data_IF_107821553257
#
_entry.id   IF_107821553257
#
_cell.length_a   1.000
_cell.length_b   1.000
_cell.length_c   1.000
_cell.angle_alpha   90.00
_cell.angle_beta   90.00
_cell.angle_gamma   90.00
#
_symmetry.space_group_name_H-M   'P 1'
#
loop_
_entity.id
_entity.type
_entity.pdbx_description
1 polymer ?
#
# COMPACT_ATOMS: atom_id res chain seq x y z
N UNK A 1 7.37 -49.01 -6.33
CA UNK A 1 7.54 -48.48 -7.19
C UNK A 1 8.07 -47.64 -8.08
N UNK A 2 7.80 -47.87 -9.52
CA UNK A 2 8.12 -47.29 -10.50
C UNK A 2 9.79 -46.38 -10.48
N UNK A 3 10.53 -46.50 -10.82
CA UNK A 3 11.84 -45.65 -10.94
C UNK A 3 11.62 -44.09 -11.37
N UNK A 4 10.80 -44.26 -12.50
CA UNK A 4 9.66 -43.20 -13.59
C UNK A 4 8.98 -42.48 -12.65
N UNK A 5 8.15 -43.34 -11.65
CA UNK A 5 7.48 -42.42 -11.24
C UNK A 5 7.88 -41.64 -9.80
N UNK A 6 9.17 -42.42 -9.21
CA UNK A 6 10.25 -41.47 -8.22
C UNK A 6 10.38 -39.99 -9.01
N UNK A 7 11.43 -40.35 -10.21
CA UNK A 7 11.65 -38.69 -10.70
C UNK A 7 10.83 -38.21 -11.05
N UNK A 8 9.09 -38.35 -11.56
CA UNK A 8 8.93 -37.49 -11.76
C UNK A 8 8.04 -36.86 -10.48
N UNK A 9 7.64 -37.67 -9.56
CA UNK A 9 7.44 -36.87 -8.21
C UNK A 9 8.39 -35.77 -7.60
N UNK A 10 9.79 -36.52 -7.48
CA UNK A 10 10.69 -35.17 -7.32
C UNK A 10 10.88 -33.75 -7.88
N UNK A 11 10.74 -34.62 -9.52
CA UNK A 11 10.75 -33.34 -10.58
C UNK A 11 8.95 -32.12 -9.86
N UNK A 12 8.40 -32.51 -9.73
CA UNK A 12 6.99 -32.05 -9.17
C UNK A 12 7.46 -31.32 -8.18
N UNK A 13 7.37 -32.16 -6.78
CA UNK A 13 8.22 -31.49 -5.76
C UNK A 13 9.10 -30.33 -5.76
N UNK A 14 10.34 -30.72 -6.58
CA UNK A 14 11.19 -29.43 -6.72
C UNK A 14 10.71 -28.19 -7.28
N UNK A 15 9.65 -27.98 -8.75
CA UNK A 15 8.80 -26.77 -9.09
C UNK A 15 8.51 -26.39 -8.06
N UNK A 16 7.41 -27.08 -6.89
CA UNK A 16 6.78 -26.42 -6.17
C UNK A 16 7.21 -25.37 -5.08
N UNK A 17 8.72 -26.02 -4.62
CA UNK A 17 9.57 -25.57 -3.51
C UNK A 17 10.12 -24.46 -4.32
N UNK A 18 10.36 -24.41 -5.81
CA UNK A 18 11.37 -23.05 -6.39
C UNK A 18 10.14 -22.09 -6.79
N UNK A 19 8.73 -22.60 -6.68
CA UNK A 19 7.51 -21.80 -6.64
C UNK A 19 7.64 -21.13 -5.41
N UNK A 20 7.26 -21.46 -4.63
CA UNK A 20 6.89 -21.41 -3.15
C UNK A 20 8.30 -20.31 -2.39
N UNK A 21 9.42 -20.30 -2.84
CA UNK A 21 10.75 -19.31 -2.91
C UNK A 21 9.80 -18.50 -3.67
N UNK A 22 10.16 -18.43 -4.98
CA UNK A 22 9.59 -17.42 -5.72
C UNK A 22 8.55 -16.37 -5.35
N UNK A 23 7.46 -16.88 -4.85
CA UNK A 23 6.44 -16.31 -4.94
C UNK A 23 6.62 -15.77 -3.11
N UNK A 24 7.25 -16.62 -2.43
CA UNK A 24 7.32 -15.53 -1.21
C UNK A 24 8.42 -14.81 -0.60
N UNK A 25 10.04 -14.62 -1.70
CA UNK A 25 10.69 -13.63 -1.60
C UNK A 25 10.35 -12.31 -1.50
N UNK A 26 10.77 -11.73 -0.78
CA UNK A 26 10.50 -10.06 -0.67
C UNK A 26 10.56 -9.80 -1.54
N UNK A 27 10.34 -8.48 -2.58
CA UNK A 27 10.29 -7.91 -3.52
C UNK A 27 10.30 -6.66 -3.34
N UNK A 28 11.57 -5.86 -4.21
CA UNK A 28 11.94 -4.18 -3.56
C UNK A 28 11.39 -3.85 -4.59
N UNK A 29 10.42 -2.55 -4.16
CA UNK A 29 9.69 -1.10 -4.86
C UNK A 29 9.93 -0.27 -4.38
N UNK A 30 10.72 0.55 -5.51
CA UNK A 30 11.19 2.16 -5.57
C UNK A 30 10.60 2.48 -6.30
N UNK A 31 9.31 3.40 -6.36
CA UNK A 31 8.76 4.39 -7.12
C UNK A 31 8.50 5.71 -6.82
N UNK A 32 8.25 6.68 -8.19
CA UNK A 32 7.90 7.94 -7.60
C UNK A 32 6.43 7.94 -8.56
N UNK A 33 5.51 8.48 -7.46
CA UNK A 33 4.19 8.39 -8.74
C UNK A 33 3.90 9.68 -8.62
N UNK A 34 3.22 10.65 -9.42
CA UNK A 34 2.53 11.83 -9.71
C UNK A 34 1.25 11.88 -9.20
N UNK A 35 0.50 12.44 -8.37
CA UNK A 35 -1.00 12.58 -8.03
C UNK A 35 -1.50 13.61 -7.34
N UNK A 36 -2.74 13.62 -7.20
CA UNK A 36 -3.54 14.44 -6.44
C UNK A 36 -3.60 14.08 -4.77
N UNK A 37 -4.13 15.17 -4.10
CA UNK A 37 -4.64 14.96 -2.53
C UNK A 37 -5.89 16.24 -3.25
N UNK A 38 -7.34 15.46 -2.57
CA UNK A 38 -8.29 15.76 -2.91
C UNK A 38 -9.54 15.51 -1.79
N UNK A 39 -10.54 16.15 -1.60
CA UNK A 39 -11.64 15.91 -0.63
C UNK A 39 -12.68 15.49 -1.92
N UNK A 40 -13.13 14.53 -1.09
CA UNK A 40 -14.67 13.72 -1.79
C UNK A 40 -15.71 14.92 -1.94
N UNK A 41 -16.35 14.98 -2.72
CA UNK A 41 -17.78 15.79 -3.52
C UNK A 41 -17.23 17.07 -3.15
N UNK A 42 -15.69 17.43 -3.40
CA UNK A 42 -15.36 19.07 -3.81
C UNK A 42 -14.03 18.31 -4.95
N UNK A 43 -14.57 18.62 -5.98
CA UNK A 43 -13.72 18.49 -7.25
C UNK A 43 -12.56 19.69 -7.27
N UNK A 44 -13.30 20.66 -6.83
CA UNK A 44 -11.94 22.12 -6.79
C UNK A 44 -11.51 22.22 -6.14
N UNK A 45 -11.12 21.24 -4.84
CA UNK A 45 -10.17 21.55 -3.99
C UNK A 45 -8.57 20.31 -4.16
N UNK A 46 -8.13 20.58 -4.99
CA UNK A 46 -7.24 19.21 -5.58
C UNK A 46 -6.01 20.28 -5.18
N UNK A 47 -5.12 19.54 -4.85
CA UNK A 47 -3.49 19.68 -4.68
C UNK A 47 -2.67 18.88 -5.63
N UNK A 48 -1.28 19.21 -5.93
CA UNK A 48 -0.68 18.16 -6.94
C UNK A 48 0.22 17.50 -5.72
N UNK A 49 0.36 16.21 -6.01
CA UNK A 49 1.33 15.92 -4.82
C UNK A 49 1.98 14.96 -5.42
N UNK A 50 3.44 14.75 -4.83
CA UNK A 50 4.10 13.61 -5.34
C UNK A 50 4.58 12.66 -4.07
N UNK A 51 4.16 10.76 -4.29
CA UNK A 51 4.30 9.79 -3.73
C UNK A 51 5.60 9.15 -3.76
N UNK A 52 6.50 9.30 -3.32
CA UNK A 52 8.15 8.18 -3.18
C UNK A 52 8.02 7.05 -2.69
N UNK A 53 7.82 5.79 -3.03
CA UNK A 53 7.86 4.37 -1.91
C UNK A 53 9.08 3.55 -2.35
N UNK A 54 9.73 3.58 -1.88
CA UNK A 54 11.10 2.71 -1.22
C UNK A 54 10.74 2.01 0.04
N UNK A 55 10.67 0.47 -0.26
CA UNK A 55 10.64 -0.85 0.18
C UNK A 55 10.44 -2.22 -0.09
N UNK A 56 10.71 -3.16 0.90
CA UNK A 56 10.27 -4.59 0.72
C UNK A 56 8.32 -4.68 0.31
N UNK A 57 8.27 -5.67 -0.36
CA UNK A 57 7.05 -6.24 -0.10
C UNK A 57 7.16 -7.59 -0.31
N UNK A 58 6.43 -8.02 0.78
CA UNK A 58 6.88 -9.59 1.72
C UNK A 58 5.43 -10.19 1.61
N UNK A 59 5.28 -11.90 0.91
CA UNK A 59 3.71 -12.08 1.08
C UNK A 59 4.36 -13.58 1.15
N UNK A 60 3.81 -13.68 2.79
CA UNK A 60 3.28 -15.40 3.07
C UNK A 60 2.85 -16.13 2.44
N UNK A 61 2.93 -17.50 1.98
CA UNK A 61 2.33 -18.39 1.34
C UNK A 61 0.59 -18.51 2.22
N UNK A 62 0.44 -18.40 3.79
CA UNK A 62 -0.24 -17.85 3.87
C UNK A 62 -0.81 -16.38 5.07
N UNK A 63 0.04 -15.76 4.83
CA UNK A 63 0.13 -14.31 5.37
C UNK A 63 -0.09 -13.26 4.38
N UNK A 64 -0.32 -12.08 4.92
CA UNK A 64 -1.09 -11.19 4.13
C UNK A 64 -0.39 -10.44 3.93
N UNK A 65 -0.10 -9.69 2.87
CA UNK A 65 0.82 -8.52 1.99
C UNK A 65 1.85 -7.79 3.34
N UNK A 66 2.45 -7.55 3.22
CA UNK A 66 3.12 -6.80 4.21
C UNK A 66 4.48 -5.77 3.41
N UNK A 67 4.25 -4.94 3.74
CA UNK A 67 5.30 -3.43 3.72
C UNK A 67 6.27 -3.17 4.31
N UNK A 68 7.51 -2.97 4.34
CA UNK A 68 8.68 -2.36 5.24
C UNK A 68 9.22 -1.51 4.16
N UNK A 69 9.39 -0.34 4.94
CA UNK A 69 9.96 1.01 4.30
C UNK A 69 9.24 2.51 4.50
N UNK A 70 9.66 2.81 3.49
CA UNK A 70 9.28 4.47 3.26
C UNK A 70 8.16 4.85 2.79
N UNK A 71 7.16 6.01 3.13
CA UNK A 71 6.61 6.39 2.19
C UNK A 71 6.46 7.84 2.29
N UNK A 72 7.44 8.54 1.09
CA UNK A 72 7.31 10.44 1.41
C UNK A 72 5.83 10.97 0.50
N UNK A 73 5.31 11.87 0.88
CA UNK A 73 4.66 12.48 0.37
C UNK A 73 5.04 13.84 0.12
N UNK A 74 5.90 14.68 -0.83
CA UNK A 74 5.84 16.02 -1.39
C UNK A 74 4.49 16.44 -1.21
N UNK A 75 4.43 17.63 -0.54
CA UNK A 75 3.15 18.43 -0.58
C UNK A 75 2.33 18.63 0.48
N UNK A 76 2.79 17.08 1.31
CA UNK A 76 2.05 17.35 2.88
C UNK A 76 3.39 17.67 3.75
N UNK A 77 2.94 18.50 5.10
CA UNK A 77 3.55 18.20 6.49
C UNK A 77 3.41 17.26 7.03
N UNK A 78 4.36 16.76 7.33
CA UNK A 78 4.08 15.45 7.91
C UNK A 78 5.15 15.09 9.13
N UNK A 79 4.43 15.47 10.68
CA UNK A 79 4.84 15.98 12.15
C UNK A 79 5.83 14.89 12.48
N UNK A 80 6.67 14.15 11.38
CA UNK A 80 7.23 12.81 12.16
C UNK A 80 8.84 12.84 11.67
N UNK A 81 9.61 13.04 11.82
CA UNK A 81 10.73 13.49 12.21
C UNK A 81 11.89 12.06 10.89
N UNK A 82 12.35 12.60 9.87
CA UNK A 82 12.63 11.51 8.71
C UNK A 82 13.67 10.31 9.57
N UNK A 83 14.15 10.38 10.71
CA UNK A 83 14.99 8.94 11.17
C UNK A 83 13.37 8.19 11.40
N UNK A 84 12.37 8.62 11.66
CA UNK A 84 11.03 8.06 12.02
C UNK A 84 10.06 7.63 11.44
N UNK A 85 10.79 7.46 9.94
CA UNK A 85 9.45 7.39 9.15
C UNK A 85 9.82 6.33 8.31
N UNK A 86 10.47 5.46 8.81
CA UNK A 86 10.43 3.21 8.23
C UNK A 86 8.71 3.42 8.94
N UNK A 87 7.97 2.96 8.03
CA UNK A 87 6.84 2.24 8.33
C UNK A 87 6.89 0.16 7.72
N UNK A 88 5.79 -0.17 8.97
CA UNK A 88 5.69 -1.47 8.40
C UNK A 88 3.93 -1.67 8.40
N UNK A 89 3.54 -2.13 7.51
CA UNK A 89 2.34 -2.13 6.72
C UNK A 89 1.73 -3.40 6.63
N UNK A 90 0.80 -4.06 7.20
CA UNK A 90 -0.01 -5.17 7.09
C UNK A 90 -1.22 -4.68 6.23
N UNK A 91 -1.25 -5.36 5.37
CA UNK A 91 -2.97 -5.17 4.74
C UNK A 91 -3.77 -6.40 4.73
N UNK A 92 -5.21 -5.67 4.97
CA UNK A 92 -6.01 -6.79 5.26
C UNK A 92 -6.50 -7.40 4.48
N UNK A 93 -7.57 -8.47 4.31
CA UNK A 93 -8.42 -8.98 2.91
C UNK A 93 -9.07 -8.49 1.69
N UNK A 94 -9.23 -7.26 2.66
CA UNK A 94 -10.03 -6.31 1.86
C UNK A 94 -8.86 -5.16 0.81
N UNK A 95 -7.60 -5.25 1.25
CA UNK A 95 -6.51 -4.59 0.56
C UNK A 95 -6.13 -3.06 0.85
N UNK A 96 -6.83 -3.20 2.82
CA UNK A 96 -6.26 -2.05 3.40
C UNK A 96 -4.91 -2.29 3.79
N UNK A 97 -4.05 -1.16 4.29
CA UNK A 97 -3.49 -1.25 5.15
C UNK A 97 -3.15 0.02 6.07
N UNK A 98 -2.77 0.04 7.28
CA UNK A 98 -2.56 1.63 8.41
C UNK A 98 -1.67 2.06 8.05
N UNK A 99 -1.53 2.76 8.02
CA UNK A 99 -0.18 4.03 7.90
C UNK A 99 -0.09 4.13 9.37
N UNK A 100 0.66 4.03 10.21
CA UNK A 100 1.40 4.49 11.51
C UNK A 100 3.13 4.69 11.82
N UNK A 101 3.24 5.98 12.36
CA UNK A 101 4.48 6.15 12.18
C UNK A 101 4.73 5.77 13.63
N UNK A 102 6.24 5.78 13.92
CA UNK A 102 6.37 5.68 15.16
C UNK A 102 7.86 5.76 16.02
N UNK A 103 7.83 6.26 17.07
CA UNK A 103 9.12 7.32 17.34
C UNK A 103 9.49 7.62 18.77
N UNK A 104 10.33 8.46 18.91
CA UNK A 104 10.47 8.45 20.39
C UNK A 104 11.15 10.31 20.57
N UNK A 105 9.86 10.62 21.67
CA UNK A 105 10.47 12.22 21.76
C UNK A 105 10.50 12.36 23.19
N UNK A 106 11.39 12.97 23.73
CA UNK A 106 12.02 13.42 24.84
C UNK A 106 12.00 11.81 25.40
N UNK A 107 12.30 10.62 25.37
CA UNK A 107 12.41 9.46 25.72
C UNK A 107 11.14 8.85 25.97
N UNK A 108 9.89 9.40 25.43
CA UNK A 108 8.71 8.90 25.46
C UNK A 108 8.24 8.36 24.36
N UNK A 109 7.86 7.13 23.84
CA UNK A 109 7.45 6.33 22.50
C UNK A 109 6.17 6.91 22.27
N UNK A 110 6.05 7.70 20.99
CA UNK A 110 4.89 8.39 20.62
C UNK A 110 4.27 7.08 18.98
N UNK A 111 3.12 7.55 18.96
CA UNK A 111 2.52 6.94 17.32
C UNK A 111 2.14 8.22 16.64
N UNK A 112 1.77 8.45 15.36
CA UNK A 112 1.54 9.41 14.82
C UNK A 112 0.16 8.11 13.75
N UNK A 113 -1.02 8.67 13.85
CA UNK A 113 -1.57 8.15 12.62
C UNK A 113 -1.97 8.73 11.46
N UNK A 114 -1.22 8.09 10.33
CA UNK A 114 -1.63 9.58 9.06
C UNK A 114 -2.96 9.05 8.54
N UNK A 115 -3.66 7.66 8.22
CA UNK A 115 -4.22 7.32 7.68
C UNK A 115 -4.72 5.95 7.11
N UNK A 116 -5.19 5.23 6.01
CA UNK A 116 -5.24 3.96 5.24
C UNK A 116 -4.77 3.96 4.02
N UNK A 117 -3.92 2.89 3.63
CA UNK A 117 -3.70 2.77 2.08
C UNK A 117 -3.81 1.33 1.60
N UNK A 118 -4.03 1.72 0.39
CA UNK A 118 -4.63 0.73 -0.65
C UNK A 118 -3.78 0.57 -1.89
N UNK A 119 -3.00 -0.44 -2.30
CA UNK A 119 -1.99 -0.33 -2.95
C UNK A 119 -2.41 -1.60 -4.35
N UNK A 120 -2.41 -1.68 -5.01
CA UNK A 120 -1.97 -2.71 -6.55
C UNK A 120 -0.76 -3.78 -5.57
N UNK A 121 -0.46 -4.59 -6.42
CA UNK A 121 0.77 -5.74 -6.14
C UNK A 121 1.86 -5.19 -6.07
N UNK A 122 1.72 -4.12 -7.13
CA UNK A 122 3.56 -3.77 -7.19
C UNK A 122 3.79 -2.32 -7.03
N UNK A 123 2.63 -1.83 -6.09
CA UNK A 123 2.33 -0.27 -6.10
C UNK A 123 2.52 0.91 -7.40
N UNK A 124 2.43 0.36 -8.26
CA UNK A 124 2.07 1.24 -9.18
C UNK A 124 0.94 2.27 -9.11
N UNK A 125 -0.18 1.84 -8.49
CA UNK A 125 -1.49 2.32 -8.14
C UNK A 125 -1.53 2.54 -6.62
N UNK A 126 -1.68 3.87 -5.82
CA UNK A 126 -1.86 3.90 -4.52
C UNK A 126 -2.82 5.16 -4.12
N UNK A 127 -3.86 4.18 -2.85
CA UNK A 127 -5.04 5.41 -2.98
C UNK A 127 -4.81 5.76 -1.22
N UNK A 128 -4.28 6.62 -0.75
CA UNK A 128 -4.51 7.24 1.00
C UNK A 128 -5.54 8.07 1.29
N UNK A 129 -6.45 6.82 2.64
CA UNK A 129 -7.78 8.02 3.08
C UNK A 129 -6.97 8.86 4.14
N UNK A 130 -6.65 9.72 4.44
CA UNK A 130 -6.31 10.48 5.26
C UNK A 130 -6.95 10.38 6.61
N UNK A 131 -6.37 10.42 7.95
CA UNK A 131 -7.07 10.48 9.14
C UNK A 131 -8.06 9.81 9.41
N UNK A 132 -9.38 10.06 10.00
CA UNK A 132 -10.68 9.33 9.89
C UNK A 132 -11.33 9.80 8.88
N UNK A 133 -11.06 9.21 7.97
CA UNK A 133 -11.76 8.92 6.68
C UNK A 133 -13.20 8.34 6.41
N UNK A 134 -14.14 9.37 5.83
CA UNK A 134 -15.46 9.01 5.78
C UNK A 134 -15.90 9.02 3.91
N UNK A 135 -16.90 8.46 3.64
CA UNK A 135 -16.80 7.58 2.28
C UNK A 135 -17.82 9.31 1.73
N UNK A 136 -17.73 10.48 2.35
CA UNK A 136 -18.81 11.11 1.53
C UNK A 136 -17.97 12.30 1.41
N UNK A 137 -17.15 12.93 2.36
CA UNK A 137 -16.54 14.39 2.31
C UNK A 137 -14.79 14.03 2.68
N UNK A 138 -14.86 12.43 3.31
CA UNK A 138 -12.73 12.26 3.47
C UNK A 138 -12.17 13.03 2.33
N UNK A 139 -10.66 13.09 3.14
CA UNK A 139 -9.54 13.83 2.64
C UNK A 139 -8.90 12.57 2.04
N UNK A 140 -8.59 12.69 0.80
CA UNK A 140 -8.13 11.56 0.28
C UNK A 140 -6.61 11.94 -0.81
N UNK A 141 -5.69 11.15 -0.47
CA UNK A 141 -4.69 11.23 -1.86
C UNK A 141 -4.48 9.76 -2.97
N UNK A 142 -4.55 10.24 -4.34
CA UNK A 142 -4.37 8.98 -5.38
C UNK A 142 -3.27 9.17 -5.96
N UNK A 143 -2.40 8.15 -6.54
CA UNK A 143 -1.51 8.40 -7.45
C UNK A 143 -1.81 6.70 -8.63
N UNK A 144 -1.21 6.88 -9.91
CA UNK A 144 -1.04 8.23 -10.30
C UNK A 144 -1.99 8.84 -10.57
N UNK A 145 -2.32 10.64 -10.57
CA UNK A 145 -3.67 10.65 -11.33
C UNK A 145 -3.49 11.97 -11.81
N UNK A 146 -4.18 12.59 -12.82
CA UNK A 146 -4.37 14.50 -13.17
C UNK A 146 -4.93 14.86 -12.49
N UNK A 147 -6.23 14.34 -12.40
CA UNK A 147 -7.41 15.13 -11.87
C UNK A 147 -8.56 14.40 -11.07
N UNK A 148 -9.35 14.74 -10.56
CA UNK A 148 -10.76 14.30 -9.66
C UNK A 148 -11.24 12.97 -10.05
N UNK A 149 -11.10 12.52 -11.58
CA UNK A 149 -12.27 11.41 -12.40
C UNK A 149 -11.37 10.37 -12.30
N UNK A 150 -9.68 11.05 -12.98
CA UNK A 150 -8.94 9.88 -12.59
C UNK A 150 -8.79 9.41 -11.27
N UNK A 151 -8.55 9.75 -10.36
CA UNK A 151 -8.16 9.86 -8.88
C UNK A 151 -9.35 9.11 -8.12
N UNK A 152 -10.75 9.22 -8.50
CA UNK A 152 -11.73 8.37 -8.18
C UNK A 152 -12.09 6.75 -9.00
N UNK A 153 -11.76 6.65 -10.24
CA UNK A 153 -11.18 5.61 -10.62
C UNK A 153 -10.63 4.54 -9.98
N UNK A 154 -8.84 5.12 -9.77
CA UNK A 154 -7.97 4.52 -8.85
C UNK A 154 -8.58 4.26 -8.20
N UNK A 155 -8.98 5.07 -6.74
CA UNK A 155 -9.59 4.56 -5.36
C UNK A 155 -10.95 3.29 -5.76
N UNK A 156 -11.56 3.86 -6.64
CA UNK A 156 -12.85 2.68 -6.91
C UNK A 156 -12.27 1.33 -7.19
N UNK A 157 -11.09 0.91 -7.89
CA UNK A 157 -10.51 0.15 -8.58
C UNK A 157 -10.15 -0.62 -7.07
N UNK A 158 -8.80 0.13 -6.69
CA UNK A 158 -8.23 -0.33 -5.42
C UNK A 158 -9.43 -0.89 -3.70
N UNK A 159 -10.08 0.01 -3.82
CA UNK A 159 -10.94 -0.22 -2.35
C UNK A 159 -11.89 -0.94 -2.83
N UNK A 160 -12.38 -1.69 -3.87
CA UNK A 160 -13.36 -2.64 -4.67
C UNK A 160 -14.16 -3.14 -3.41
N UNK A 161 -13.29 -4.10 -2.08
CA UNK A 161 -13.44 -5.47 -1.74
C UNK A 161 -13.80 -4.58 -0.34
N UNK A 162 -13.40 -2.95 0.10
CA UNK A 162 -13.66 -2.22 1.04
C UNK A 162 -15.38 -1.19 0.75
N UNK A 163 -14.94 -0.73 -0.04
CA UNK A 163 -16.36 0.00 -0.32
C UNK A 163 -18.01 -1.13 -0.51
N UNK A 164 -18.81 -0.89 0.12
CA UNK A 164 -20.23 -1.43 -0.62
C UNK A 164 -21.01 -0.65 -1.60
N UNK A 165 -20.29 0.37 -2.10
CA UNK A 165 -20.38 1.58 -3.18
C UNK A 165 -19.72 2.16 -4.07
N UNK A 166 -19.58 2.42 -4.82
CA UNK A 166 -18.21 3.25 -5.63
C UNK A 166 -18.42 4.85 -4.86
N UNK A 167 -17.60 5.38 -5.08
CA UNK A 167 -16.91 6.81 -4.88
C UNK A 167 -17.84 7.61 -5.75
N UNK A 168 -18.12 8.86 -5.36
CA UNK A 168 -18.60 9.65 -6.15
C UNK A 168 -17.90 11.04 -5.53
#
# INVERSE_FOLDING_TARGET
>A
MNNKIKVVSIAILSMLVIYSIWFTFPKQHTKTLQGISYQLGNEEALQEVTISIDGEVKRGLFAKKTFEGTLEIQGEELPVPIGERNITIKFNENGQGIIVYAGFSDGEPYTYYYGSIFANDDFTKVTILKGSWHAKDGNMITAPAKNYTEALNISNELMKNFLRNPLK
#
